data_IF_474012957014
#
_entry.id   IF_474012957014
#
_cell.length_a   1.000
_cell.length_b   1.000
_cell.length_c   1.000
_cell.angle_alpha   90.00
_cell.angle_beta   90.00
_cell.angle_gamma   90.00
#
_symmetry.space_group_name_H-M   'P 1'
#
loop_
_entity.id
_entity.type
_entity.pdbx_description
1 polymer ?
#
# COMPACT_ATOMS: atom_id res chain seq x y z
N UNK A 1 -17.81 3.99 21.04
CA UNK A 1 -17.87 4.91 19.42
C UNK A 1 -18.97 3.89 18.96
N UNK A 2 -18.87 2.55 19.17
CA UNK A 2 -20.01 2.11 19.07
C UNK A 2 -21.84 1.68 19.00
N UNK A 3 -22.03 3.06 20.33
CA UNK A 3 -22.87 3.60 20.74
C UNK A 3 -23.00 4.75 19.99
N UNK A 4 -22.31 5.17 19.51
CA UNK A 4 -22.78 6.75 18.69
C UNK A 4 -22.39 6.48 17.08
N UNK A 5 -21.75 6.07 16.60
CA UNK A 5 -21.75 5.43 15.02
C UNK A 5 -21.33 3.68 14.87
N UNK A 6 -21.91 3.07 13.76
CA UNK A 6 -22.23 1.99 12.98
C UNK A 6 -21.06 1.83 12.34
N UNK A 7 -20.15 2.95 11.81
CA UNK A 7 -19.37 3.34 10.70
C UNK A 7 -17.90 3.60 11.45
N UNK A 8 -17.01 2.72 12.02
CA UNK A 8 -15.87 2.81 12.64
C UNK A 8 -14.60 2.32 11.39
N UNK A 9 -13.43 3.03 10.95
CA UNK A 9 -12.87 3.16 10.43
C UNK A 9 -11.59 2.87 11.33
N UNK A 10 -10.13 2.22 10.67
CA UNK A 10 -9.19 1.92 12.04
C UNK A 10 -8.29 2.60 10.68
N UNK A 11 -7.20 3.64 11.38
CA UNK A 11 -6.14 3.25 10.52
C UNK A 11 -4.85 3.45 11.41
N UNK A 12 -4.16 2.02 11.31
CA UNK A 12 -3.05 1.63 12.08
C UNK A 12 -1.87 1.59 11.17
N UNK A 13 -0.85 2.14 12.25
CA UNK A 13 0.57 2.78 11.81
C UNK A 13 1.46 1.65 12.09
N UNK A 14 1.92 0.76 12.20
CA UNK A 14 3.05 -0.84 12.51
C UNK A 14 3.91 -1.02 11.46
N UNK A 15 5.30 -1.52 12.12
CA UNK A 15 6.23 -2.06 11.22
C UNK A 15 5.66 -3.81 11.09
N UNK A 16 5.12 -4.10 12.03
CA UNK A 16 5.04 -5.23 11.84
C UNK A 16 4.02 -6.00 11.18
N UNK A 17 4.37 -6.84 10.08
CA UNK A 17 2.10 -7.55 9.29
C UNK A 17 1.81 -8.46 10.24
N UNK A 18 2.34 -9.30 11.60
CA UNK A 18 1.65 -9.87 11.77
C UNK A 18 0.73 -9.19 13.12
N UNK A 19 1.41 -8.03 13.33
CA UNK A 19 0.74 -7.06 14.28
C UNK A 19 -0.67 -6.33 13.84
N UNK A 20 -0.64 -6.18 12.35
CA UNK A 20 -1.53 -5.93 11.68
C UNK A 20 -2.80 -6.33 11.36
N UNK A 21 -2.16 -8.16 11.16
CA UNK A 21 -2.86 -8.59 11.21
C UNK A 21 -3.65 -9.61 12.27
N UNK A 22 -2.89 -9.47 13.17
CA UNK A 22 -3.73 -9.72 15.00
C UNK A 22 -4.81 -9.21 15.08
N UNK A 23 -4.30 -7.76 14.87
CA UNK A 23 -5.25 -6.18 15.35
C UNK A 23 -6.43 -6.53 14.31
N UNK A 24 -6.27 -6.66 13.24
CA UNK A 24 -7.31 -6.72 12.08
C UNK A 24 -8.29 -7.87 12.44
N UNK A 25 -7.77 -9.16 12.22
CA UNK A 25 -8.64 -10.33 13.05
C UNK A 25 -8.86 -10.06 14.11
N UNK A 26 -8.70 -9.30 15.32
CA UNK A 26 -9.30 -9.07 16.45
C UNK A 26 -10.62 -8.45 16.55
N UNK A 27 -10.47 -7.45 15.37
CA UNK A 27 -11.46 -6.08 15.19
C UNK A 27 -12.40 -6.65 14.10
N UNK A 28 -12.33 -7.94 13.99
CA UNK A 28 -13.02 -8.58 12.62
C UNK A 28 -14.83 -8.28 13.69
N UNK A 29 -15.50 -7.66 12.66
CA UNK A 29 -16.85 -7.76 12.48
C UNK A 29 -17.29 -6.37 14.09
N UNK A 30 -16.38 -5.64 14.54
CA UNK A 30 -16.21 -4.36 15.48
C UNK A 30 -15.97 -3.43 14.84
N UNK A 31 -15.30 -3.30 13.86
CA UNK A 31 -15.45 -1.78 13.17
C UNK A 31 -15.71 -2.50 11.10
N UNK A 32 -15.67 -1.56 10.91
CA UNK A 32 -16.20 -0.87 9.08
C UNK A 32 -15.00 -2.05 8.18
N UNK A 33 -13.96 -1.00 8.84
CA UNK A 33 -12.40 -1.29 8.08
C UNK A 33 -11.50 -0.80 8.66
N UNK A 34 -10.07 -1.30 8.15
CA UNK A 34 -9.37 -1.28 8.46
C UNK A 34 -7.83 -0.82 7.56
N UNK A 35 -7.10 -0.09 7.86
CA UNK A 35 -5.77 -0.15 6.67
C UNK A 35 -4.78 -0.53 7.56
N UNK A 36 -3.99 -0.97 7.25
CA UNK A 36 -2.24 -0.63 8.03
C UNK A 36 -1.61 0.34 7.19
N UNK A 37 -0.61 1.03 7.95
CA UNK A 37 0.49 1.68 6.96
C UNK A 37 1.88 1.81 7.33
N UNK A 38 2.97 2.47 7.14
CA UNK A 38 4.12 2.11 7.50
C UNK A 38 5.24 2.07 6.74
N UNK A 39 4.73 0.66 5.91
CA UNK A 39 5.40 0.22 4.73
C UNK A 39 6.15 0.94 3.62
N UNK A 40 5.00 1.94 3.31
CA UNK A 40 5.32 2.87 2.09
C UNK A 40 4.92 1.92 0.79
N UNK A 41 4.93 0.76 0.68
CA UNK A 41 4.65 -0.29 -0.27
C UNK A 41 3.28 -1.03 -0.28
N UNK A 42 2.42 -0.58 -1.04
CA UNK A 42 0.98 -1.03 -1.20
C UNK A 42 0.91 -3.15 -0.92
N UNK A 43 0.09 -3.55 -0.31
CA UNK A 43 0.13 -4.64 -0.15
C UNK A 43 -0.98 -5.18 -0.88
N UNK A 44 -1.12 -6.32 -1.36
CA UNK A 44 -2.40 -7.24 -2.30
C UNK A 44 -2.74 -8.38 -1.61
N UNK A 45 -2.94 -7.87 -0.34
CA UNK A 45 -3.73 -9.35 0.52
C UNK A 45 -5.13 -8.08 0.96
N UNK A 46 -5.72 -7.27 0.53
CA UNK A 46 -7.35 -6.52 0.59
C UNK A 46 -8.13 -7.78 0.35
N UNK A 47 -8.95 -7.25 1.15
CA UNK A 47 -10.17 -8.89 1.65
C UNK A 47 -11.58 -8.31 2.53
N UNK A 48 -12.54 -8.53 2.43
CA UNK A 48 -13.49 -8.74 3.78
C UNK A 48 -13.35 -9.79 4.54
N UNK A 49 -13.17 -9.50 5.89
CA UNK A 49 -12.63 -10.32 6.47
C UNK A 49 -14.01 -11.14 7.32
N UNK A 50 -14.05 -12.45 8.15
CA UNK A 50 -14.83 -13.29 7.49
C UNK A 50 -16.77 -12.51 8.84
N UNK A 51 -16.46 -12.02 9.78
CA UNK A 51 -17.62 -10.94 10.09
C UNK A 51 -17.53 -9.35 9.33
N UNK A 52 -17.34 -9.19 8.47
CA UNK A 52 -17.62 -8.45 7.78
C UNK A 52 -16.70 -7.00 7.54
N UNK A 53 -15.79 -6.97 8.48
CA UNK A 53 -14.47 -6.06 8.38
C UNK A 53 -13.66 -5.92 6.86
N UNK A 54 -13.47 -4.81 6.12
CA UNK A 54 -12.31 -4.58 5.26
C UNK A 54 -10.97 -4.31 5.80
N UNK A 55 -10.15 -5.07 4.97
CA UNK A 55 -8.82 -5.15 5.64
C UNK A 55 -7.90 -4.86 4.57
N UNK A 56 -7.12 -4.00 4.57
CA UNK A 56 -5.23 -4.76 4.19
C UNK A 56 -4.81 -3.80 4.74
N UNK A 57 -3.17 -5.00 4.77
CA UNK A 57 -1.94 -5.05 5.58
C UNK A 57 -1.62 -3.39 5.63
N UNK A 58 -1.13 -2.98 4.20
CA UNK A 58 -0.72 -1.61 4.02
C UNK A 58 -1.29 -0.98 2.89
N UNK A 59 -1.41 0.16 2.67
CA UNK A 59 -1.92 1.14 1.77
C UNK A 59 -1.46 1.85 1.03
N UNK A 60 -0.09 1.57 1.33
CA UNK A 60 1.31 2.29 0.54
C UNK A 60 1.27 3.63 0.14
N UNK A 61 2.31 3.93 -0.46
CA UNK A 61 2.36 5.47 -0.20
C UNK A 61 1.98 6.72 -1.57
N UNK A 62 1.08 7.51 -1.36
CA UNK A 62 1.30 8.67 -2.01
C UNK A 62 2.37 9.25 -2.43
N UNK A 63 2.91 9.22 -3.64
CA UNK A 63 4.30 9.93 -3.70
C UNK A 63 4.95 9.00 -4.44
N UNK A 64 6.15 9.92 -4.67
CA UNK A 64 7.06 9.53 -6.15
C UNK A 64 7.38 7.50 -5.55
N UNK A 65 7.80 7.05 -6.81
CA UNK A 65 7.73 5.72 -6.87
C UNK A 65 9.38 5.68 -7.54
N UNK A 66 10.10 6.35 -8.22
CA UNK A 66 11.35 6.45 -8.88
C UNK A 66 11.86 6.82 -7.34
N UNK A 67 11.90 5.83 -6.42
CA UNK A 67 12.56 6.52 -5.31
C UNK A 67 12.90 4.82 -4.20
N UNK A 68 13.11 5.09 -3.31
CA UNK A 68 13.28 4.23 -1.90
C UNK A 68 12.66 4.66 -1.06
N UNK A 69 11.60 4.56 -0.16
CA UNK A 69 10.19 4.94 0.14
C UNK A 69 9.96 6.09 0.12
N UNK A 70 10.13 6.98 -0.89
CA UNK A 70 9.68 8.41 -1.04
C UNK A 70 11.41 9.20 -1.13
N UNK A 71 12.30 8.59 -0.55
CA UNK A 71 13.50 9.07 -0.64
C UNK A 71 14.63 9.17 -2.07
N UNK A 72 15.54 9.75 -2.39
CA UNK A 72 16.34 9.68 -3.60
C UNK A 72 17.08 8.55 -3.54
N UNK A 73 16.73 7.82 -4.52
CA UNK A 73 17.44 6.27 -4.75
C UNK A 73 19.55 6.74 -4.05
N UNK A 74 19.89 7.31 -5.26
CA UNK A 74 21.11 7.79 -4.22
C UNK A 74 21.45 7.85 -3.12
N UNK A 75 21.08 8.73 -2.23
CA UNK A 75 20.85 9.14 -1.25
C UNK A 75 20.77 7.24 0.05
N UNK A 76 19.61 7.03 -0.38
CA UNK A 76 19.20 5.71 0.01
C UNK A 76 20.54 4.50 -0.11
N UNK A 77 20.88 4.55 -1.46
CA UNK A 77 21.97 3.03 -1.80
C UNK A 77 23.32 3.42 -0.83
N UNK A 78 23.68 4.92 -1.26
CA UNK A 78 25.22 5.20 -0.31
C UNK A 78 24.61 4.91 0.82
N UNK A 79 24.17 5.03 1.59
CA UNK A 79 23.77 4.62 3.22
C UNK A 79 24.03 3.47 3.33
N UNK A 80 23.46 2.49 2.61
CA UNK A 80 23.10 0.76 2.64
C UNK A 80 25.02 0.62 2.42
N UNK A 81 25.45 1.33 1.07
CA UNK A 81 26.70 1.20 0.96
C UNK A 81 27.63 1.16 1.57
N UNK A 82 27.80 2.23 2.12
CA UNK A 82 28.77 3.44 2.77
C UNK A 82 28.86 3.18 4.51
N UNK A 83 27.35 3.07 4.92
CA UNK A 83 27.41 3.16 6.34
C UNK A 83 26.98 4.19 6.85
N UNK A 84 27.42 5.41 6.18
CA UNK A 84 27.92 6.81 6.30
C UNK A 84 26.09 7.86 7.08
N UNK A 85 25.98 8.82 7.53
CA UNK A 85 24.96 9.65 7.38
C UNK A 85 24.73 10.09 5.86
N UNK A 86 23.60 10.02 5.55
CA UNK A 86 23.30 10.49 4.17
C UNK A 86 22.08 12.02 4.61
N UNK A 87 21.99 13.30 3.83
CA UNK A 87 21.21 14.32 3.99
C UNK A 87 19.67 13.37 3.24
N UNK A 88 18.78 13.04 4.16
CA UNK A 88 17.35 12.74 2.90
C UNK A 88 16.85 13.66 2.41
N UNK A 89 16.70 13.27 0.94
CA UNK A 89 15.76 14.71 0.04
C UNK A 89 14.89 14.04 -0.17
N UNK A 90 13.78 14.14 -0.45
CA UNK A 90 12.40 13.75 -1.23
C UNK A 90 12.82 13.40 -2.94
N UNK A 91 12.33 12.65 -3.53
CA UNK A 91 12.45 12.28 -4.54
C UNK A 91 11.09 13.16 -5.25
N UNK A 92 11.09 12.72 -6.53
CA UNK A 92 9.81 13.67 -7.32
C UNK A 92 8.70 13.29 -8.48
N UNK A 93 9.79 12.32 -9.24
CA UNK A 93 9.68 11.38 -10.04
C UNK A 93 8.73 10.52 -10.19
N UNK A 94 7.78 10.22 -11.13
CA UNK A 94 6.83 9.03 -11.31
C UNK A 94 5.76 8.91 -10.23
N UNK A 95 5.24 9.67 -9.98
CA UNK A 95 4.02 10.05 -8.63
C UNK A 95 3.09 9.00 -8.73
N UNK A 96 2.56 8.85 -7.76
CA UNK A 96 1.00 7.83 -7.56
C UNK A 96 0.51 8.07 -6.70
N UNK A 97 -0.77 7.77 -6.79
CA UNK A 97 -1.88 7.91 -5.55
C UNK A 97 -2.37 6.31 -5.38
N UNK A 98 -1.85 5.95 -4.44
CA UNK A 98 -2.12 4.92 -3.70
C UNK A 98 -3.19 4.78 -2.55
N UNK A 99 -3.87 3.69 -2.27
CA UNK A 99 -5.28 3.73 -1.24
C UNK A 99 -6.02 2.81 -1.49
N UNK A 100 -6.78 2.94 -0.55
CA UNK A 100 -8.37 2.15 -1.25
C UNK A 100 -9.80 2.73 -0.66
N UNK A 101 -10.19 2.19 -1.81
CA UNK A 101 -11.57 2.37 -1.54
C UNK A 101 -12.67 1.10 -0.70
N UNK A 102 -13.31 1.67 -0.07
CA UNK A 102 -14.46 0.79 1.14
C UNK A 102 -15.85 1.40 0.34
N UNK A 103 -16.75 0.44 0.31
CA UNK A 103 -18.14 0.23 0.24
C UNK A 103 -18.94 -0.09 1.19
N UNK A 104 -19.04 0.81 2.36
CA UNK A 104 -20.12 0.12 4.08
C UNK A 104 -21.48 0.83 3.77
N UNK A 105 -21.99 -0.65 4.31
CA UNK A 105 -23.53 -0.35 4.49
C UNK A 105 -23.48 0.42 6.03
N UNK A 106 -24.42 1.23 5.84
CA UNK A 106 -24.41 2.66 7.43
C UNK A 106 -25.39 2.31 8.18
N UNK A 107 -25.99 1.13 8.10
CA UNK A 107 -26.95 0.45 8.82
C UNK A 107 -26.55 -0.94 9.31
N UNK A 108 -25.54 -1.47 8.97
CA UNK A 108 -25.11 -2.90 10.19
C UNK A 108 -23.55 -2.33 10.36
N UNK A 109 -22.48 -1.42 9.68
CA UNK A 109 -21.21 -1.19 9.08
C UNK A 109 -20.46 -1.85 8.86
N UNK A 110 -20.90 -3.01 7.88
CA UNK A 110 -20.41 -4.31 7.53
C UNK A 110 -19.66 -3.08 6.42
N UNK A 111 -18.54 -3.85 5.30
CA UNK A 111 -17.89 -3.36 4.13
C UNK A 111 -18.87 -4.46 3.41
N UNK A 112 -19.21 -3.93 2.18
CA UNK A 112 -19.84 -4.44 1.20
C UNK A 112 -19.07 -4.87 -0.28
N UNK A 113 -18.06 -3.86 -0.26
CA UNK A 113 -17.10 -3.73 -1.28
C UNK A 113 -15.82 -2.98 -1.27
N UNK A 114 -14.69 -3.45 -1.65
CA UNK A 114 -13.90 -2.92 -1.56
C UNK A 114 -12.46 -2.98 -2.72
N UNK A 115 -11.97 -1.86 -2.99
CA UNK A 115 -11.10 -1.89 -4.11
C UNK A 115 -9.61 -1.41 -3.59
N UNK A 116 -8.64 -1.93 -3.97
CA UNK A 116 -7.37 -0.86 -3.95
C UNK A 116 -7.00 0.04 -5.29
N UNK A 117 -6.39 1.24 -4.70
CA UNK A 117 -6.33 2.31 -5.52
C UNK A 117 -4.79 2.53 -5.95
N UNK A 118 -4.37 2.46 -7.29
CA UNK A 118 -2.93 2.66 -7.80
C UNK A 118 -3.28 3.53 -8.74
N UNK A 119 -2.84 4.56 -9.27
CA UNK A 119 -2.69 5.63 -9.90
C UNK A 119 -1.99 6.71 -10.12
N UNK A 120 -1.44 6.91 -11.62
CA UNK A 120 -1.70 6.03 -12.64
C UNK A 120 -1.05 4.41 -12.39
N UNK A 121 -1.62 3.77 -13.13
CA UNK A 121 -0.49 2.24 -12.93
C UNK A 121 1.07 2.75 -13.87
N UNK A 122 1.13 1.57 -13.25
CA UNK A 122 2.96 1.62 -14.02
C UNK A 122 2.80 1.29 -15.38
N UNK A 123 4.10 1.79 -16.02
CA UNK A 123 3.79 1.57 -17.34
C UNK A 123 4.82 0.06 -18.04
N UNK A 124 3.55 -0.57 -18.13
CA UNK A 124 3.63 -2.37 -18.88
C UNK A 124 4.99 -2.14 -19.58
N UNK A 125 6.72 -2.50 -19.00
CA UNK A 125 7.49 -2.47 -20.06
C UNK A 125 6.89 -3.79 -20.96
N UNK A 126 6.57 -3.41 -22.23
CA UNK A 126 6.43 -4.69 -23.27
C UNK A 126 7.85 -4.39 -23.69
N UNK A 127 8.80 -5.96 -23.39
CA UNK A 127 9.99 -5.95 -23.89
C UNK A 127 9.04 -6.85 -25.12
N UNK A 128 10.19 -5.96 -26.43
CA UNK A 128 9.55 -6.60 -27.67
C UNK A 128 10.37 -7.41 -27.57
N UNK A 129 10.33 -8.82 -28.00
CA UNK A 129 10.80 -10.03 -28.16
C UNK A 129 11.56 -9.91 -29.47
N UNK A 130 11.20 -9.21 -30.09
CA UNK A 130 11.39 -9.07 -31.75
C UNK A 130 13.15 -8.43 -31.61
N UNK A 131 13.84 -7.79 -30.54
CA UNK A 131 14.72 -6.92 -30.85
C UNK A 131 15.72 -7.66 -30.70
N UNK A 132 15.59 -8.92 -30.16
CA UNK A 132 16.63 -10.17 -29.80
C UNK A 132 16.89 -11.11 -31.38
N UNK A 133 16.22 -10.95 -32.40
CA UNK A 133 16.30 -11.53 -33.31
C UNK A 133 17.33 -11.29 -34.27
N UNK A 134 17.23 -9.56 -34.14
CA UNK A 134 18.36 -9.13 -35.29
C UNK A 134 19.94 -9.02 -34.97
N UNK A 135 20.13 -8.94 -33.02
CA UNK A 135 21.56 -9.13 -32.88
C UNK A 135 21.77 -10.15 -33.23
N UNK A 136 21.83 -11.36 -33.23
CA UNK A 136 21.98 -12.66 -33.75
C UNK A 136 22.44 -12.95 -35.34
N UNK A 137 22.62 -11.97 -36.03
CA UNK A 137 22.83 -12.05 -37.58
C UNK A 137 23.64 -10.76 -37.82
N UNK A 138 24.54 -10.57 -37.59
CA UNK A 138 25.79 -9.44 -37.38
C UNK A 138 27.01 -10.29 -36.49
#
# INVERSE_FOLDING_TARGET
IKQETKVVFVDFHAEATAEKMALGQYLDGKISAMVGTHTHIQTSDERILPNGTGYITDVGMTGPYDSVIGMKSTAAINRFLFATPQKYETAKDNVHLTGMFFKIDTETGKTLELERIFFPEFDKLIVDKDAESSAAQN
#
